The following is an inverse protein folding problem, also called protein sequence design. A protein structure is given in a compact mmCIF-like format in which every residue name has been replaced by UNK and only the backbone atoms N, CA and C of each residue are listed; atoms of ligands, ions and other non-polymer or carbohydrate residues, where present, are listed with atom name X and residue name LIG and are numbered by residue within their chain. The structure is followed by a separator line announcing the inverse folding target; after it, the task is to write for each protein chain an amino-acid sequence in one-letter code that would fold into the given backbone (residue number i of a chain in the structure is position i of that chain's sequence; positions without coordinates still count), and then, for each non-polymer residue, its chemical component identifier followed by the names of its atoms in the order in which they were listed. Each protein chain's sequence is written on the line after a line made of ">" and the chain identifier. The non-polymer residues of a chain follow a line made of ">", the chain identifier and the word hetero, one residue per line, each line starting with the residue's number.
data_IF_488821392855
#
_entry.id   IF_488821392855
#
_cell.length_a   1.000
_cell.length_b   1.000
_cell.length_c   1.000
_cell.angle_alpha   90.00
_cell.angle_beta   90.00
_cell.angle_gamma   90.00
#
_symmetry.space_group_name_H-M   'P 1'
#
loop_
_entity.id
_entity.type
_entity.pdbx_description
1 polymer ?
#
# COMPACT_ATOMS: atom_id res chain seq x y z
N UNK A 1 13.57 22.10 6.33
CA UNK A 1 12.08 21.55 7.21
C UNK A 1 11.23 20.77 6.39
N UNK A 2 11.69 19.88 5.42
CA UNK A 2 10.98 19.70 4.04
C UNK A 2 11.54 18.26 4.28
N UNK A 3 11.03 16.61 3.49
CA UNK A 3 12.09 16.06 2.99
C UNK A 3 12.48 14.70 3.64
N UNK A 4 12.05 14.73 4.60
CA UNK A 4 12.72 13.94 5.87
C UNK A 4 11.15 12.77 6.19
N UNK A 5 10.12 13.24 5.45
CA UNK A 5 8.93 11.82 5.58
C UNK A 5 8.92 11.11 4.31
N UNK A 6 8.10 10.04 4.31
CA UNK A 6 8.17 9.28 3.49
C UNK A 6 6.73 9.66 2.47
N UNK A 7 6.09 11.43 2.50
CA UNK A 7 5.46 11.75 2.30
C UNK A 7 5.05 12.91 2.19
N UNK A 8 4.15 14.02 1.34
CA UNK A 8 4.49 15.26 1.48
C UNK A 8 5.30 16.22 0.56
N UNK A 9 5.64 17.47 1.04
CA UNK A 9 6.52 18.38 0.34
C UNK A 9 7.37 18.19 0.34
N UNK A 10 8.74 17.81 -0.85
CA UNK A 10 10.05 17.76 -0.62
C UNK A 10 10.33 16.21 -0.05
N UNK A 11 9.56 15.39 -0.13
CA UNK A 11 9.93 13.74 0.03
C UNK A 11 9.38 12.97 -0.96
N UNK A 12 9.71 13.41 -2.24
CA UNK A 12 10.34 12.23 -3.74
C UNK A 12 10.63 11.17 -3.36
N UNK A 13 10.08 9.96 -3.74
CA UNK A 13 10.77 8.90 -3.50
C UNK A 13 11.54 8.44 -5.12
N UNK A 14 12.48 8.41 -4.93
CA UNK A 14 13.46 7.69 -6.33
C UNK A 14 12.98 6.05 -6.62
N UNK A 15 11.89 5.04 -5.34
CA UNK A 15 10.88 4.24 -6.14
C UNK A 15 9.97 4.22 -4.60
N UNK A 16 9.32 3.32 -5.29
CA UNK A 16 7.94 2.72 -4.89
C UNK A 16 7.88 1.80 -3.51
N UNK A 17 9.28 1.06 -3.18
CA UNK A 17 9.13 0.08 -1.91
C UNK A 17 8.59 0.88 -0.83
N UNK A 18 8.28 -0.50 -0.03
CA UNK A 18 8.03 0.06 1.00
C UNK A 18 9.30 1.02 2.15
N UNK A 19 9.05 2.10 2.59
CA UNK A 19 10.58 2.29 3.64
C UNK A 19 11.27 2.03 4.26
N UNK A 20 12.75 1.53 4.19
CA UNK A 20 13.03 1.35 5.20
C UNK A 20 13.52 -0.33 5.43
N UNK A 21 12.58 -1.18 6.50
CA UNK A 21 13.10 -2.90 6.63
C UNK A 21 11.61 -3.62 6.72
N UNK A 22 10.74 -2.38 6.12
CA UNK A 22 9.45 -3.57 6.05
C UNK A 22 9.37 -4.26 5.31
N UNK A 23 9.56 -4.04 3.60
CA UNK A 23 9.23 -5.21 2.96
C UNK A 23 10.09 -6.61 3.52
N UNK A 24 11.19 -6.69 4.04
CA UNK A 24 11.98 -7.48 4.60
C UNK A 24 10.92 -8.44 5.89
N UNK A 25 10.49 -7.22 6.84
CA UNK A 25 9.67 -7.73 8.02
C UNK A 25 8.58 -8.34 7.25
N UNK A 26 7.83 -8.24 6.32
CA UNK A 26 6.70 -8.82 5.62
C UNK A 26 6.64 -10.04 5.30
N UNK A 27 8.41 -10.43 4.44
CA UNK A 27 8.71 -11.33 4.15
C UNK A 27 8.83 -12.45 5.26
N UNK A 28 9.74 -11.92 6.24
CA UNK A 28 9.39 -12.96 7.38
C UNK A 28 8.33 -13.11 7.95
N UNK A 29 7.25 -12.36 8.44
CA UNK A 29 6.32 -12.16 9.31
C UNK A 29 5.53 -13.67 8.25
N UNK A 30 5.14 -14.00 6.76
CA UNK A 30 4.65 -13.94 6.00
C UNK A 30 5.24 -15.51 5.80
N UNK A 31 6.39 -15.72 5.77
CA UNK A 31 7.20 -17.37 5.98
C UNK A 31 6.50 -17.76 7.28
N UNK A 32 6.56 -17.47 8.12
CA UNK A 32 6.51 -18.12 9.24
C UNK A 32 4.60 -19.07 9.62
N UNK A 33 4.01 -18.98 8.13
CA UNK A 33 2.92 -19.77 8.18
C UNK A 33 1.94 -18.98 9.20
N UNK A 34 1.93 -17.72 9.72
CA UNK A 34 1.01 -17.10 10.57
C UNK A 34 0.16 -16.49 9.20
N UNK A 35 -0.86 -16.62 9.20
CA UNK A 35 -1.56 -15.81 8.41
C UNK A 35 -1.58 -14.36 8.91
N UNK A 36 -1.25 -13.51 7.66
CA UNK A 36 -0.77 -12.05 8.12
C UNK A 36 -1.78 -11.34 7.25
N UNK A 37 -2.54 -10.11 8.11
CA UNK A 37 -3.00 -9.36 7.34
C UNK A 37 -2.08 -7.93 7.53
N UNK A 38 -2.08 -7.21 6.15
CA UNK A 38 -1.44 -5.91 6.52
C UNK A 38 -2.17 -4.60 5.91
N UNK A 39 -2.32 -4.01 6.74
CA UNK A 39 -2.55 -2.64 6.59
C UNK A 39 -1.97 -1.52 6.22
N UNK A 40 -2.01 -1.43 5.30
CA UNK A 40 -1.28 0.08 4.23
C UNK A 40 -1.77 1.38 5.03
N UNK A 41 -0.56 2.12 6.10
CA UNK A 41 -0.97 3.90 6.08
C UNK A 41 0.17 3.90 5.29
N UNK A 42 -0.27 5.03 4.27
CA UNK A 42 0.84 6.04 3.52
C UNK A 42 -0.17 6.90 2.84
N UNK A 43 0.62 7.62 2.55
CA UNK A 43 0.23 8.77 1.05
C UNK A 43 0.74 8.62 -0.05
N UNK A 44 1.49 7.74 0.14
CA UNK A 44 1.32 7.43 -1.65
C UNK A 44 1.04 6.13 -1.83
N UNK A 45 0.93 5.67 -2.86
CA UNK A 45 1.03 4.03 -3.34
C UNK A 45 2.55 3.65 -3.48
N UNK A 46 2.92 2.53 -2.68
CA UNK A 46 3.41 1.84 -2.62
C UNK A 46 3.65 0.48 -3.49
N UNK A 47 4.62 -0.25 -4.43
CA UNK A 47 4.55 -1.78 -4.72
C UNK A 47 4.77 -2.29 -3.82
N UNK A 48 3.50 -3.30 -3.19
CA UNK A 48 3.74 -4.35 -2.47
C UNK A 48 4.15 -5.76 -2.66
N UNK A 49 4.51 -5.81 -4.36
CA UNK A 49 5.47 -7.15 -5.10
C UNK A 49 4.75 -7.98 -4.78
N UNK A 50 5.86 -8.87 -3.99
CA UNK A 50 5.58 -10.63 -3.24
C UNK A 50 4.35 -10.56 -2.56
N UNK A 51 4.70 -9.91 -1.59
CA UNK A 51 3.73 -9.66 -0.11
C UNK A 51 2.67 -9.42 -1.08
N UNK A 52 1.80 -9.22 -1.86
CA UNK A 52 -0.27 -9.25 -2.71
C UNK A 52 0.01 -10.70 -3.04
N UNK A 53 0.98 -11.50 -3.03
CA UNK A 53 0.52 -13.25 -3.43
C UNK A 53 0.89 -13.91 -2.09
N UNK A 54 1.06 -13.43 -0.71
CA UNK A 54 1.86 -14.06 0.20
C UNK A 54 0.74 -13.74 1.67
N UNK A 55 0.36 -12.12 1.44
CA UNK A 55 -0.71 -11.87 2.51
C UNK A 55 -2.28 -12.28 2.67
N UNK A 56 -2.69 -12.51 3.96
CA UNK A 56 -4.17 -13.56 4.32
C UNK A 56 -5.01 -12.19 3.79
N UNK A 57 -4.60 -10.98 3.94
CA UNK A 57 -4.99 -9.58 3.34
C UNK A 57 -4.86 -8.49 3.20
N UNK A 58 -5.03 -7.82 2.88
CA UNK A 58 -4.65 -6.40 2.44
C UNK A 58 -5.33 -5.20 2.34
N UNK A 59 -5.57 -4.20 3.15
CA UNK A 59 -6.49 -2.75 3.51
C UNK A 59 -4.98 -1.59 3.48
N UNK A 60 -5.92 -1.23 2.26
CA UNK A 60 -5.25 0.36 2.27
C UNK A 60 -6.01 1.26 2.54
N UNK A 61 -5.49 1.69 3.97
CA UNK A 61 -6.02 2.88 4.33
C UNK A 61 -5.68 4.19 4.17
N UNK A 62 -4.32 4.50 3.73
CA UNK A 62 -4.09 6.03 3.04
C UNK A 62 -3.73 6.87 4.60
N UNK A 63 -3.80 7.71 4.49
CA UNK A 63 -3.86 8.80 5.57
C UNK A 63 -5.17 8.72 6.31
N UNK A 64 -5.77 8.33 7.35
CA UNK A 64 -7.45 7.73 7.90
C UNK A 64 -7.38 8.89 8.89
N UNK A 65 -6.45 10.25 9.02
CA UNK A 65 -7.26 11.12 10.21
C UNK A 65 -6.81 10.16 11.46
N UNK A 66 -7.31 11.37 12.51
CA UNK A 66 -7.22 10.91 14.20
C UNK A 66 -8.27 10.09 14.31
N UNK A 67 -9.33 9.48 13.75
CA UNK A 67 -10.13 8.70 13.74
C UNK A 67 -9.74 7.24 13.11
N UNK A 68 -8.92 7.36 12.66
CA UNK A 68 -8.39 6.28 11.43
C UNK A 68 -8.16 4.39 12.38
N UNK A 69 -7.60 4.87 13.95
CA UNK A 69 -7.70 3.42 14.18
C UNK A 69 -9.42 2.88 14.63
N UNK A 70 -10.29 3.76 14.79
CA UNK A 70 -11.47 3.34 15.09
C UNK A 70 -12.29 2.71 13.72
N UNK A 71 -11.69 3.30 12.71
CA UNK A 71 -11.82 3.41 11.38
C UNK A 71 -11.68 1.94 10.74
N UNK A 72 -10.38 1.66 10.93
CA UNK A 72 -9.36 0.46 10.38
C UNK A 72 -9.69 -0.93 11.28
N UNK A 73 -9.90 -0.86 12.16
CA UNK A 73 -10.70 -1.48 13.20
C UNK A 73 -11.99 -1.97 13.09
N UNK A 74 -13.02 -1.01 13.06
CA UNK A 74 -14.45 -1.56 12.26
C UNK A 74 -14.51 -2.47 11.34
N UNK A 75 -13.34 -1.88 10.14
CA UNK A 75 -13.05 -2.49 8.95
C UNK A 75 -12.69 -4.08 9.05
N UNK A 76 -11.47 -4.11 9.79
CA UNK A 76 -11.06 -5.80 10.51
C UNK A 76 -11.94 -6.15 10.83
N UNK A 77 -12.62 -5.82 11.93
CA UNK A 77 -14.21 -7.13 12.90
C UNK A 77 -14.76 -7.40 11.67
N UNK A 78 -14.95 -6.62 10.60
CA UNK A 78 -16.42 -6.91 9.89
C UNK A 78 -17.49 -5.81 10.22
N UNK A 79 -17.31 -4.83 11.31
CA UNK A 79 -18.27 -3.93 11.67
C UNK A 79 -19.09 -2.93 10.55
N UNK A 80 -18.14 -2.56 9.83
CA UNK A 80 -18.06 -1.71 8.99
C UNK A 80 -17.52 -2.43 7.68
N UNK A 81 -18.36 -2.90 6.72
CA UNK A 81 -17.88 -2.98 5.05
C UNK A 81 -16.73 -2.06 4.40
N UNK A 82 -16.08 -2.33 3.78
CA UNK A 82 -14.89 -2.09 2.61
C UNK A 82 -15.78 -1.70 1.88
N UNK A 83 -16.19 -0.48 0.80
CA UNK A 83 -16.60 -0.02 -0.04
C UNK A 83 -15.82 0.97 -1.11
N UNK A 84 -14.21 1.36 -0.49
CA UNK A 84 -13.61 1.81 -0.75
C UNK A 84 -13.16 1.36 -2.35
N UNK A 85 -12.99 2.18 -3.57
CA UNK A 85 -12.21 1.80 -4.38
C UNK A 85 -11.21 3.22 -4.95
N UNK A 86 -10.57 2.00 -5.81
CA UNK A 86 -8.77 2.61 -5.41
C UNK A 86 -8.66 3.94 -6.34
N UNK A 87 -8.47 5.34 -6.07
CA UNK A 87 -8.46 5.88 -7.17
C UNK A 87 -7.26 6.46 -8.00
N UNK A 88 -6.44 5.83 -7.50
CA UNK A 88 -4.87 5.62 -8.26
C UNK A 88 -4.58 4.43 -8.62
N UNK A 89 -3.57 3.88 -9.14
CA UNK A 89 -3.03 2.87 -9.46
C UNK A 89 -1.99 2.12 -8.49
N UNK A 90 -2.44 1.32 -8.37
CA UNK A 90 -0.91 0.39 -7.28
C UNK A 90 0.24 0.05 -8.03
N UNK A 91 1.40 0.49 -8.21
CA UNK A 91 2.36 -0.05 -9.47
C UNK A 91 2.52 -1.29 -9.10
N UNK A 92 2.87 -2.43 -9.80
CA UNK A 92 3.17 -3.99 -9.88
C UNK A 92 4.83 -4.02 -9.11
N UNK A 93 5.59 -3.23 -9.65
CA UNK A 93 6.96 -2.97 -9.33
C UNK A 93 7.61 -1.65 -8.52
N UNK A 94 8.52 -1.22 -8.12
CA UNK A 94 8.91 -0.21 -7.48
C UNK A 94 9.50 0.84 -8.93
N UNK A 95 9.72 0.31 -9.64
CA UNK A 95 10.26 1.47 -10.61
C UNK A 95 9.30 1.88 -11.42
N UNK A 96 7.57 1.19 -11.00
CA UNK A 96 7.04 1.52 -12.06
C UNK A 96 6.24 2.81 -11.33
N UNK A 97 6.51 4.03 -12.28
CA UNK A 97 5.20 5.54 -12.08
C UNK A 97 4.07 5.03 -12.16
N UNK A 98 3.04 5.84 -11.33
CA UNK A 98 1.27 5.08 -11.32
C UNK A 98 0.89 5.44 -12.35
N UNK A 99 0.62 4.01 -13.30
CA UNK A 99 -0.38 4.81 -14.65
C UNK A 99 -1.64 5.18 -13.94
N UNK A 100 -2.11 5.63 -15.41
CA UNK A 100 -4.11 5.46 -15.55
C UNK A 100 -4.39 4.47 -16.06
N UNK A 101 -5.76 4.57 -16.06
CA UNK A 101 -6.51 2.72 -16.71
C UNK A 101 -6.94 3.22 -17.69
N UNK A 102 -6.76 4.68 -17.95
CA UNK A 102 -7.07 5.53 -19.05
C UNK A 102 -6.46 5.25 -20.09
N UNK A 103 -5.16 4.52 -19.84
CA UNK A 103 -3.63 4.28 -20.92
C UNK A 103 -4.31 3.70 -22.36
N UNK A 104 -3.80 4.51 -23.42
CA UNK A 104 -3.75 4.02 -24.89
C UNK A 104 -3.28 2.89 -25.08
N UNK A 105 -3.98 1.26 -25.41
CA UNK A 105 -3.52 0.20 -25.86
C UNK A 105 -2.11 0.38 -26.40
N UNK A 106 -1.02 -0.24 -25.72
CA UNK A 106 0.19 -0.63 -26.27
C UNK A 106 -0.03 -1.45 -27.60
N UNK A 107 0.81 -1.44 -28.33
CA UNK A 107 0.74 -2.88 -29.21
C UNK A 107 1.36 -3.95 -28.85
N UNK A 108 -0.07 -5.18 -28.38
CA UNK A 108 0.68 -6.55 -28.01
C UNK A 108 0.00 -6.58 -26.71
N UNK A 109 -1.01 -5.81 -26.19
CA UNK A 109 -2.01 -5.88 -25.13
C UNK A 109 -2.99 -6.97 -25.76
#
# INVERSE_FOLDING_TARGET
>A
MFGQGTSGEGCDAEDLRLPGVQEDLLVELTATGTPVVVVVVSGRPYALGEVHGRAAALVQAFMPGEEGGAAIAGVLSGRVQPTGKLPVQIPRGPGGQPGTYLRTPSPGD
#
